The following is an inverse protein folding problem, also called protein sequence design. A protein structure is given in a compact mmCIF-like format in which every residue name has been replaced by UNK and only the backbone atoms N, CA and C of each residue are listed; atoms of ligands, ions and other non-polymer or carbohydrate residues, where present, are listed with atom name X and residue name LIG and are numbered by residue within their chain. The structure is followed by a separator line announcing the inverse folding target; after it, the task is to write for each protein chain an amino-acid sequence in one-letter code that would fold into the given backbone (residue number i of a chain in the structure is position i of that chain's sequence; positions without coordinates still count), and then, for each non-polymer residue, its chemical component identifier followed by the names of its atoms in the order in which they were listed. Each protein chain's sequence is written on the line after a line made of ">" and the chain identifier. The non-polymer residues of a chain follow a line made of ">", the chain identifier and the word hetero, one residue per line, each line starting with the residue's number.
data_IF_521504036276
#
_entry.id   IF_521504036276
#
_cell.length_a   1.000
_cell.length_b   1.000
_cell.length_c   1.000
_cell.angle_alpha   90.00
_cell.angle_beta   90.00
_cell.angle_gamma   90.00
#
_symmetry.space_group_name_H-M   'P 1'
#
loop_
_entity.id
_entity.type
_entity.pdbx_description
1 polymer ?
#
# COMPACT_ATOMS: atom_id res chain seq x y z
N UNK A 1 -12.93 1.59 -25.08
CA UNK A 1 -14.12 0.44 -25.92
C UNK A 1 -14.39 -0.32 -24.51
N UNK A 2 -15.97 -0.48 -24.28
CA UNK A 2 -16.10 -1.44 -23.97
C UNK A 2 -16.54 -2.61 -24.47
N UNK A 3 -16.44 -3.93 -24.43
CA UNK A 3 -16.36 -4.75 -25.45
C UNK A 3 -17.77 -5.35 -25.58
N UNK A 4 -18.23 -5.16 -26.95
CA UNK A 4 -19.89 -5.42 -27.43
C UNK A 4 -20.15 -6.71 -27.35
N UNK A 5 -19.30 -7.53 -26.39
CA UNK A 5 -20.00 -8.61 -25.99
C UNK A 5 -19.84 -9.33 -24.77
N UNK A 6 -19.53 -8.15 -23.73
CA UNK A 6 -20.13 -8.19 -22.05
C UNK A 6 -21.19 -7.93 -21.98
N UNK A 7 -22.39 -8.86 -21.17
CA UNK A 7 -23.45 -8.56 -20.71
C UNK A 7 -23.51 -7.88 -19.43
N UNK A 8 -24.46 -6.68 -19.27
CA UNK A 8 -24.33 -5.91 -17.83
C UNK A 8 -24.08 -6.53 -16.76
N UNK A 9 -24.65 -8.04 -16.50
CA UNK A 9 -24.48 -8.69 -15.22
C UNK A 9 -22.60 -9.09 -15.36
N UNK A 10 -22.09 -9.37 -16.30
CA UNK A 10 -20.56 -9.76 -16.59
C UNK A 10 -20.12 -8.64 -16.15
N UNK A 11 -20.10 -7.20 -16.25
CA UNK A 11 -18.97 -6.33 -16.17
C UNK A 11 -19.73 -5.93 -14.44
N UNK A 12 -20.61 -5.83 -14.47
CA UNK A 12 -20.76 -5.64 -12.23
C UNK A 12 -20.28 -7.22 -11.73
N UNK A 13 -20.40 -8.14 -12.10
CA UNK A 13 -19.56 -9.36 -11.35
C UNK A 13 -17.98 -9.20 -11.62
N UNK A 14 -17.43 -8.51 -12.21
CA UNK A 14 -16.33 -8.13 -12.67
C UNK A 14 -15.76 -6.73 -11.08
N UNK A 15 -16.62 -5.97 -11.50
CA UNK A 15 -16.35 -4.98 -10.77
C UNK A 15 -16.42 -5.17 -9.54
N UNK A 16 -17.74 -6.06 -8.84
CA UNK A 16 -17.83 -6.29 -7.37
C UNK A 16 -16.89 -7.41 -7.23
N UNK A 17 -16.56 -8.65 -8.03
CA UNK A 17 -15.34 -8.95 -7.56
C UNK A 17 -14.31 -8.56 -6.95
N UNK A 18 -13.99 -7.55 -8.06
CA UNK A 18 -12.60 -6.48 -7.92
C UNK A 18 -12.53 -5.89 -6.68
N UNK A 19 -13.61 -4.87 -6.52
CA UNK A 19 -14.04 -4.14 -5.56
C UNK A 19 -13.53 -5.19 -3.96
N UNK A 20 -14.44 -6.65 -3.92
CA UNK A 20 -14.15 -7.35 -2.75
C UNK A 20 -12.61 -8.10 -2.76
N UNK A 21 -11.94 -8.03 -3.98
CA UNK A 21 -10.39 -8.27 -3.78
C UNK A 21 -9.86 -7.23 -3.22
N UNK A 22 -10.29 -5.85 -3.63
CA UNK A 22 -9.68 -5.34 -3.09
C UNK A 22 -10.06 -4.96 -1.60
N UNK A 23 -11.12 -4.75 -0.75
CA UNK A 23 -11.23 -4.59 0.65
C UNK A 23 -10.49 -6.07 1.18
N UNK A 24 -10.85 -7.34 1.04
CA UNK A 24 -9.71 -8.30 1.16
C UNK A 24 -8.64 -8.28 1.24
N UNK A 25 -7.83 -7.77 0.73
CA UNK A 25 -6.18 -7.64 0.47
C UNK A 25 -5.83 -6.74 1.36
N UNK A 26 -6.96 -5.75 1.44
CA UNK A 26 -6.26 -4.04 2.49
C UNK A 26 -6.87 -4.70 3.80
N UNK A 27 -7.64 -5.34 4.29
CA UNK A 27 -7.95 -6.22 5.68
C UNK A 27 -6.89 -6.91 5.93
N UNK A 28 -5.94 -8.71 4.80
CA UNK A 28 -5.03 -8.62 4.66
C UNK A 28 -3.67 -8.00 5.38
N UNK A 29 -3.71 -6.99 4.82
CA UNK A 29 -2.47 -6.01 4.68
C UNK A 29 -2.95 -5.03 6.08
N UNK A 30 -4.10 -4.93 6.70
CA UNK A 30 -4.30 -4.26 7.94
C UNK A 30 -3.48 -5.39 9.77
N UNK A 31 -4.11 -6.59 9.34
CA UNK A 31 -3.76 -7.38 9.92
C UNK A 31 -2.30 -7.89 10.01
N UNK A 32 -1.75 -8.01 9.08
CA UNK A 32 -0.19 -7.80 8.87
C UNK A 32 0.53 -7.07 9.33
N UNK A 33 0.18 -5.47 9.17
CA UNK A 33 0.90 -4.24 9.61
C UNK A 33 0.54 -4.23 11.15
N UNK A 34 -0.33 -4.29 12.06
CA UNK A 34 -1.08 -4.14 12.91
C UNK A 34 -1.16 -5.13 13.90
N UNK A 35 -0.48 -6.28 13.80
CA UNK A 35 -1.09 -7.57 14.70
C UNK A 35 -0.98 -7.79 16.02
N UNK A 36 -1.84 -8.50 16.54
CA UNK A 36 -2.00 -9.02 18.10
C UNK A 36 -2.79 -7.30 18.09
N UNK A 37 -3.78 -7.70 19.45
CA UNK A 37 -4.72 -6.51 20.40
C UNK A 37 -2.99 -6.08 21.70
N UNK A 38 -2.77 -5.06 20.65
CA UNK A 38 -1.89 -3.93 21.37
C UNK A 38 -2.51 -3.99 22.60
N UNK A 39 -1.90 -4.65 23.71
CA UNK A 39 -2.86 -4.16 25.18
C UNK A 39 -2.17 -2.89 25.68
N UNK A 40 -2.96 -1.82 26.37
CA UNK A 40 -3.11 -0.51 26.47
C UNK A 40 -1.77 -0.43 27.68
N UNK A 41 -0.76 0.03 27.03
CA UNK A 41 0.79 0.20 27.96
C UNK A 41 1.75 -0.39 27.95
N UNK A 42 1.77 -1.57 26.78
CA UNK A 42 2.68 -2.20 26.08
C UNK A 42 3.34 -1.49 24.43
N UNK A 43 4.81 -0.98 24.75
CA UNK A 43 5.69 -0.04 23.94
C UNK A 43 6.09 -1.86 23.01
N UNK A 44 5.71 -1.73 21.70
CA UNK A 44 6.19 -2.67 20.97
C UNK A 44 7.30 -1.36 20.42
N UNK A 45 8.69 -2.02 20.79
CA UNK A 45 9.40 -1.56 20.05
C UNK A 45 9.89 -1.95 19.00
N UNK A 46 9.95 -1.03 18.06
CA UNK A 46 10.42 -1.40 16.29
C UNK A 46 11.39 -2.11 16.65
N UNK A 47 11.95 -3.35 16.47
CA UNK A 47 12.78 -4.02 16.25
C UNK A 47 13.53 -3.54 15.21
N UNK A 48 15.09 -3.58 15.52
CA UNK A 48 15.91 -2.67 14.13
C UNK A 48 15.77 -3.83 13.27
N UNK A 49 15.27 -4.16 11.95
CA UNK A 49 15.43 -4.81 11.27
C UNK A 49 16.53 -4.34 10.21
N UNK A 50 17.76 -4.90 10.18
CA UNK A 50 18.74 -4.82 9.27
C UNK A 50 18.42 -5.28 8.36
N UNK A 51 18.11 -6.20 7.86
CA UNK A 51 16.83 -6.80 6.82
C UNK A 51 15.69 -5.57 6.30
N UNK A 52 15.26 -4.97 7.03
CA UNK A 52 14.28 -4.10 6.48
C UNK A 52 14.91 -2.97 5.95
N UNK A 53 16.15 -2.32 6.92
CA UNK A 53 16.67 -1.72 6.27
C UNK A 53 17.62 -1.98 4.23
N UNK A 54 17.80 -3.01 4.72
CA UNK A 54 18.58 -3.64 3.12
C UNK A 54 17.22 -3.26 1.97
N UNK A 55 16.18 -4.62 2.55
CA UNK A 55 14.53 -4.24 1.55
C UNK A 55 14.31 -3.10 1.04
N UNK A 56 14.41 -1.84 2.12
CA UNK A 56 14.36 -0.19 1.74
C UNK A 56 15.21 -0.09 0.65
N UNK A 57 16.50 0.22 1.25
CA UNK A 57 17.57 0.19 -0.18
C UNK A 57 17.37 -0.58 -1.40
N UNK A 58 17.14 -1.93 -1.43
CA UNK A 58 16.71 -2.09 -2.96
C UNK A 58 15.31 -1.42 -3.25
N UNK A 59 14.32 -1.31 -3.05
CA UNK A 59 13.58 -0.84 -3.12
C UNK A 59 13.68 0.54 -3.56
N UNK A 60 14.10 1.21 -3.24
CA UNK A 60 14.98 2.94 -3.19
C UNK A 60 15.50 2.32 -4.50
N UNK A 61 16.24 1.70 -5.24
CA UNK A 61 17.04 1.45 -6.21
C UNK A 61 16.46 1.18 -7.58
N UNK A 62 15.10 0.15 -6.97
CA UNK A 62 14.26 -0.14 -8.24
C UNK A 62 13.39 0.82 -8.76
N UNK A 63 12.84 2.10 -7.72
CA UNK A 63 11.94 2.72 -7.72
C UNK A 63 12.58 4.14 -8.47
N UNK A 64 14.05 4.50 -7.82
CA UNK A 64 14.27 5.52 -8.94
C UNK A 64 14.92 4.84 -10.71
N UNK A 65 15.05 3.62 -10.39
CA UNK A 65 15.62 2.88 -12.25
C UNK A 65 13.92 3.24 -12.68
N UNK A 66 12.76 2.90 -12.23
CA UNK A 66 11.65 3.04 -12.72
C UNK A 66 10.89 4.58 -12.68
N UNK A 67 11.72 5.37 -12.22
CA UNK A 67 11.65 7.20 -12.18
C UNK A 67 12.36 7.80 -13.35
N UNK A 68 13.38 6.94 -13.67
CA UNK A 68 14.37 7.57 -14.96
C UNK A 68 13.61 6.91 -15.98
N UNK A 69 12.90 5.73 -16.24
CA UNK A 69 12.13 5.29 -17.15
C UNK A 69 11.18 6.16 -17.43
N UNK A 70 10.22 6.50 -16.61
CA UNK A 70 8.88 7.25 -16.62
C UNK A 70 9.40 8.50 -17.27
N UNK A 71 10.52 9.21 -16.94
CA UNK A 71 11.11 10.24 -17.32
C UNK A 71 10.93 10.24 -19.18
N UNK A 72 12.08 9.58 -19.39
CA UNK A 72 12.43 8.82 -20.66
C UNK A 72 11.29 8.52 -21.33
N UNK A 73 10.72 7.98 -21.18
CA UNK A 73 9.44 7.22 -21.53
C UNK A 73 8.61 8.65 -22.09
N UNK A 74 8.71 10.16 -20.96
CA UNK A 74 8.00 11.25 -21.56
C UNK A 74 8.63 11.95 -22.74
N UNK A 75 10.13 11.87 -22.74
CA UNK A 75 10.92 12.92 -23.15
C UNK A 75 10.77 12.24 -24.87
N UNK A 76 11.22 10.97 -24.87
CA UNK A 76 11.59 10.37 -26.18
C UNK A 76 10.25 9.96 -26.92
N UNK A 77 9.36 9.26 -26.91
CA UNK A 77 8.15 9.05 -27.28
C UNK A 77 7.05 8.29 -26.49
N UNK A 78 6.16 9.02 -26.10
CA UNK A 78 5.16 9.02 -24.77
C UNK A 78 4.23 7.66 -25.83
N UNK A 79 4.61 6.23 -25.70
CA UNK A 79 3.73 5.15 -25.52
C UNK A 79 2.73 5.26 -24.17
N UNK A 80 1.57 5.52 -24.47
CA UNK A 80 0.75 5.40 -23.23
C UNK A 80 0.51 3.99 -22.27
N UNK A 81 1.17 2.72 -22.95
CA UNK A 81 0.73 1.36 -22.52
C UNK A 81 2.41 1.65 -21.79
N UNK A 82 3.36 2.18 -22.27
CA UNK A 82 4.43 1.48 -21.37
C UNK A 82 4.73 2.71 -20.17
N UNK A 83 3.68 3.59 -20.93
CA UNK A 83 3.65 5.06 -19.60
C UNK A 83 3.28 4.64 -17.87
N UNK A 84 1.66 4.23 -18.52
CA UNK A 84 1.00 3.39 -17.33
C UNK A 84 1.68 2.54 -16.81
N UNK A 85 2.69 1.68 -17.07
CA UNK A 85 3.25 0.47 -16.60
C UNK A 85 4.60 1.33 -15.10
N UNK A 86 5.35 2.14 -16.22
CA UNK A 86 6.56 2.55 -15.39
C UNK A 86 5.64 3.24 -14.27
N UNK A 87 4.90 4.17 -13.91
CA UNK A 87 3.69 4.85 -13.94
C UNK A 87 3.45 4.03 -12.23
N UNK A 88 2.71 2.36 -12.76
CA UNK A 88 2.14 1.81 -11.45
C UNK A 88 3.36 1.27 -10.95
N UNK A 89 4.33 1.21 -11.59
CA UNK A 89 5.29 0.13 -10.98
C UNK A 89 6.31 1.53 -10.15
N UNK A 90 6.18 2.57 -10.31
CA UNK A 90 7.02 3.69 -9.43
C UNK A 90 5.81 3.66 -8.05
N UNK A 91 4.70 3.98 -8.37
CA UNK A 91 3.41 4.03 -7.29
C UNK A 91 3.34 3.11 -6.14
N UNK A 92 3.49 1.70 -7.41
CA UNK A 92 3.49 0.08 -6.35
C UNK A 92 5.14 0.56 -5.17
N UNK A 93 6.19 0.72 -5.69
CA UNK A 93 7.16 0.71 -4.99
C UNK A 93 7.27 1.70 -4.24
N UNK A 94 6.29 2.93 -4.50
CA UNK A 94 6.55 3.41 -3.43
C UNK A 94 5.67 3.56 -2.19
N UNK A 95 4.33 3.24 -2.55
CA UNK A 95 3.33 2.25 -1.22
C UNK A 95 4.33 1.02 -0.90
N UNK A 96 4.79 -0.38 -1.64
CA UNK A 96 5.29 -1.22 -1.21
C UNK A 96 6.62 -0.33 0.32
N UNK A 97 7.88 0.47 0.08
CA UNK A 97 8.04 1.52 0.81
C UNK A 97 7.48 1.94 2.38
N UNK A 98 6.41 2.63 1.58
CA UNK A 98 5.90 3.29 3.03
C UNK A 98 4.93 2.35 3.79
N UNK A 99 4.56 0.77 3.23
CA UNK A 99 4.08 -0.16 4.16
C UNK A 99 5.32 -0.58 5.27
N UNK A 100 6.73 -1.40 4.02
CA UNK A 100 7.32 -1.62 5.29
C UNK A 100 8.23 -0.30 6.34
N UNK A 101 8.33 0.97 5.82
CA UNK A 101 8.57 1.90 6.48
C UNK A 101 7.50 2.02 8.12
N UNK A 102 6.52 2.20 7.81
CA UNK A 102 5.68 1.85 9.12
C UNK A 102 5.46 0.91 10.28
N UNK A 103 5.90 -0.52 8.90
CA UNK A 103 6.02 -1.69 9.84
C UNK A 103 6.91 -1.76 10.90
N UNK A 104 8.33 -1.63 10.75
CA UNK A 104 9.35 -1.99 10.73
C UNK A 104 10.30 -0.66 11.61
N UNK A 105 9.93 0.85 11.31
CA UNK A 105 10.50 1.76 11.90
C UNK A 105 9.31 2.87 12.47
N UNK A 106 8.34 2.77 12.59
CA UNK A 106 7.47 3.57 13.59
C UNK A 106 6.95 2.59 14.43
N UNK A 107 6.89 2.42 15.77
CA UNK A 107 6.81 2.11 16.91
C UNK A 107 4.96 1.92 17.17
N UNK A 108 4.47 0.59 17.67
CA UNK A 108 3.13 0.40 17.74
C UNK A 108 2.93 1.06 19.38
N UNK A 109 1.86 2.33 19.25
CA UNK A 109 1.36 2.90 20.52
C UNK A 109 -0.21 2.83 20.49
N UNK A 110 -0.60 1.96 21.53
CA UNK A 110 -2.24 2.49 21.60
C UNK A 110 -2.19 3.79 22.88
N UNK A 111 -2.93 4.77 21.99
CA UNK A 111 -2.97 5.74 22.90
C UNK A 111 -4.92 5.78 23.02
N UNK A 112 -4.83 5.26 24.52
CA UNK A 112 -6.17 5.73 24.76
C UNK A 112 -6.84 6.96 25.55
N UNK A 113 -7.56 7.19 24.52
CA UNK A 113 -7.73 9.11 24.82
C UNK A 113 -9.12 8.89 25.49
N UNK A 114 -9.40 9.03 26.60
CA UNK A 114 -10.15 8.95 27.30
C UNK A 114 -11.28 10.54 27.30
N UNK A 115 -12.38 9.88 26.36
CA UNK A 115 -13.16 10.39 25.76
C UNK A 115 -14.35 11.29 26.94
N UNK A 116 -13.87 12.96 26.71
CA UNK A 116 -14.21 14.01 27.84
C UNK A 116 -15.88 14.26 26.94
N UNK A 117 -16.78 13.46 26.78
CA UNK A 117 -17.99 14.14 25.94
C UNK A 117 -19.30 14.32 27.17
N UNK A 118 -18.57 14.42 28.44
CA UNK A 118 -19.64 14.79 29.35
C UNK A 118 -20.53 13.91 29.75
N UNK A 119 -20.69 12.73 28.88
CA UNK A 119 -21.94 11.54 28.75
C UNK A 119 -20.93 10.52 29.84
N UNK A 120 -21.81 10.52 30.69
CA UNK A 120 -21.78 9.54 32.08
C UNK A 120 -21.67 7.69 31.97
N UNK A 121 -21.42 7.33 30.12
CA UNK A 121 -21.05 6.11 29.60
C UNK A 121 -20.34 5.89 28.75
#
# INVERSE_FOLDING_TARGET
>A
MIPAHLESYQIALIVWGFVLALYGVQGLLSVWLEGQQLRPGEKHQAREPVGAVIAIALLTGVVLFFAVQFVRSLQHQPDPQRLALDGALLFFGLAAMLVLYRKYFIGDEVVTQDRDDGVPW
#
